data_IF_722650102996
#
_entry.id   IF_722650102996
#
_cell.length_a   1.000
_cell.length_b   1.000
_cell.length_c   1.000
_cell.angle_alpha   90.00
_cell.angle_beta   90.00
_cell.angle_gamma   90.00
#
_symmetry.space_group_name_H-M   'P 1'
#
loop_
_entity.id
_entity.type
_entity.pdbx_description
1 polymer ?
#
# COMPACT_ATOMS: atom_id res chain seq x y z
N UNK A 1 53.14 -15.65 -6.02
CA UNK A 1 52.31 -16.63 -5.43
C UNK A 1 51.95 -17.23 -6.23
N UNK A 2 51.16 -18.44 -6.10
CA UNK A 2 49.84 -18.55 -6.80
C UNK A 2 48.93 -19.15 -5.38
N UNK A 3 48.43 -17.24 -4.96
CA UNK A 3 47.58 -17.54 -4.02
C UNK A 3 46.04 -17.09 -4.51
N UNK A 4 45.63 -18.07 -3.75
CA UNK A 4 43.91 -17.81 -4.41
C UNK A 4 43.11 -16.49 -3.67
N UNK A 5 42.15 -15.95 -4.10
CA UNK A 5 41.80 -14.56 -3.82
C UNK A 5 40.13 -14.52 -4.43
N UNK A 6 39.44 -13.77 -3.76
CA UNK A 6 37.58 -14.04 -4.30
C UNK A 6 37.52 -12.33 -3.83
N UNK A 7 37.41 -11.51 -4.62
CA UNK A 7 36.84 -10.21 -4.61
C UNK A 7 35.57 -9.78 -4.84
N UNK A 8 34.64 -9.39 -4.27
CA UNK A 8 33.77 -8.64 -4.89
C UNK A 8 33.50 -6.87 -4.60
N UNK A 9 32.98 -6.32 -6.22
CA UNK A 9 33.44 -5.30 -6.17
C UNK A 9 31.55 -4.70 -6.36
N UNK A 10 31.07 -4.24 -5.01
CA UNK A 10 29.46 -3.74 -4.64
C UNK A 10 29.23 -2.69 -6.27
N UNK A 11 28.23 -2.91 -6.77
CA UNK A 11 27.59 -1.84 -7.82
C UNK A 11 26.37 -1.05 -7.40
N UNK A 12 25.51 -1.46 -8.27
CA UNK A 12 23.92 -0.67 -7.86
C UNK A 12 23.32 -1.07 -6.77
N UNK A 13 23.06 -2.50 -6.58
CA UNK A 13 22.74 -3.59 -5.74
C UNK A 13 23.58 -3.68 -4.62
N UNK A 14 22.60 -3.63 -3.55
CA UNK A 14 23.93 -4.50 -1.98
C UNK A 14 23.44 -5.76 -1.95
N UNK A 15 24.84 -6.24 -1.78
CA UNK A 15 24.97 -7.55 -2.15
C UNK A 15 24.77 -8.70 -1.15
N UNK A 16 24.43 -7.78 0.41
CA UNK A 16 24.37 -8.71 1.82
C UNK A 16 23.31 -9.08 1.75
N UNK A 17 22.21 -8.79 0.72
CA UNK A 17 21.45 -10.28 0.73
C UNK A 17 21.37 -11.08 -0.02
N UNK A 18 22.66 -11.59 -0.61
CA UNK A 18 22.90 -12.58 -1.16
C UNK A 18 24.54 -13.70 -0.64
N UNK A 19 24.80 -13.19 -0.05
CA UNK A 19 26.47 -13.28 0.94
C UNK A 19 25.84 -13.64 2.53
N UNK A 20 26.66 -14.76 3.31
CA UNK A 20 26.61 -14.51 4.63
C UNK A 20 27.96 -13.40 5.29
N UNK A 21 27.31 -13.17 6.17
CA UNK A 21 27.79 -11.71 6.77
C UNK A 21 29.36 -12.48 7.63
N UNK A 22 30.19 -11.51 6.29
CA UNK A 22 31.36 -12.08 7.07
C UNK A 22 32.11 -10.79 8.47
N UNK A 23 33.14 -10.92 8.39
CA UNK A 23 33.86 -10.06 9.52
C UNK A 23 34.46 -8.60 8.94
N UNK A 24 33.67 -7.94 9.84
CA UNK A 24 33.90 -6.02 9.26
C UNK A 24 34.97 -5.70 9.49
N UNK A 25 35.96 -5.26 8.59
CA UNK A 25 37.32 -4.36 8.32
C UNK A 25 36.93 -3.16 7.85
N UNK A 26 37.24 -1.81 8.32
CA UNK A 26 37.34 -0.89 7.34
C UNK A 26 38.39 -0.64 6.67
N UNK A 27 38.88 -0.85 5.59
CA UNK A 27 40.22 -0.61 5.02
C UNK A 27 40.46 -0.13 3.69
N UNK A 28 41.25 0.49 3.55
CA UNK A 28 41.52 0.94 1.95
C UNK A 28 42.55 -0.76 1.35
N UNK A 29 41.75 -0.65 0.15
CA UNK A 29 42.69 -1.63 -0.62
C UNK A 29 43.74 -1.79 -1.36
N UNK A 30 44.67 -1.25 0.30
CA UNK A 30 46.29 -1.64 -0.67
C UNK A 30 46.77 -2.90 -0.85
N UNK A 31 47.85 -3.13 -2.04
CA UNK A 31 48.66 -4.34 -2.08
C UNK A 31 48.90 -5.10 -0.70
N UNK A 32 49.83 -4.21 0.32
CA UNK A 32 49.74 -5.05 1.67
C UNK A 32 48.81 -5.54 2.30
N UNK A 33 47.54 -4.76 2.48
CA UNK A 33 46.08 -5.11 2.62
C UNK A 33 45.23 -6.26 2.42
N UNK A 34 45.59 -6.33 0.81
CA UNK A 34 45.13 -7.29 0.42
C UNK A 34 45.73 -8.51 0.14
N UNK A 35 47.16 -8.73 0.42
CA UNK A 35 48.04 -10.17 0.43
C UNK A 35 47.84 -10.52 1.52
N UNK A 36 47.93 -9.71 2.80
CA UNK A 36 47.59 -9.79 4.42
C UNK A 36 46.07 -10.59 4.16
N UNK A 37 45.38 -10.21 3.84
CA UNK A 37 43.69 -11.06 3.91
C UNK A 37 43.98 -12.42 3.71
N UNK A 38 44.43 -12.35 2.18
CA UNK A 38 44.50 -13.38 1.12
C UNK A 38 45.56 -14.28 1.72
N UNK A 39 46.69 -14.33 2.74
CA UNK A 39 47.44 -14.97 2.78
C UNK A 39 47.02 -15.99 3.81
N UNK A 40 47.50 -17.13 3.32
CA UNK A 40 47.45 -18.86 3.64
C UNK A 40 47.14 -19.56 5.35
N UNK A 41 48.10 -18.53 6.32
CA UNK A 41 47.91 -18.46 7.66
C UNK A 41 46.64 -17.55 8.04
N UNK A 42 46.15 -16.99 7.61
CA UNK A 42 45.44 -15.36 7.91
C UNK A 42 44.19 -15.92 8.01
N UNK A 43 43.53 -16.33 9.39
CA UNK A 43 42.06 -15.96 9.84
C UNK A 43 41.48 -16.27 8.75
N UNK A 44 41.62 -14.97 7.44
CA UNK A 44 40.89 -13.76 7.00
C UNK A 44 40.34 -14.83 5.18
N UNK A 45 41.07 -15.26 5.47
CA UNK A 45 41.57 -15.81 3.97
C UNK A 45 40.92 -16.45 3.27
N UNK A 46 40.00 -17.09 4.04
CA UNK A 46 38.64 -18.56 3.65
C UNK A 46 37.36 -16.92 3.27
N UNK A 47 36.84 -17.13 2.53
CA UNK A 47 35.63 -16.45 1.61
C UNK A 47 36.48 -15.11 0.53
N UNK A 48 35.41 -14.43 0.50
CA UNK A 48 35.36 -13.49 -0.18
C UNK A 48 36.07 -11.57 0.82
N UNK A 49 36.10 -11.14 0.01
CA UNK A 49 36.28 -9.85 0.60
C UNK A 49 35.49 -8.88 -0.35
N UNK A 50 34.47 -7.93 0.55
CA UNK A 50 33.11 -6.92 0.01
C UNK A 50 34.19 -5.84 0.23
N UNK A 51 34.28 -5.27 -1.66
CA UNK A 51 34.29 -3.78 -1.95
C UNK A 51 33.23 -2.92 -2.31
N UNK A 52 33.22 -1.26 -0.98
CA UNK A 52 31.96 -0.99 -1.43
C UNK A 52 33.11 0.42 -1.22
N UNK A 53 32.37 1.34 -2.19
CA UNK A 53 32.33 2.63 -2.70
C UNK A 53 33.93 2.60 -2.92
N UNK A 54 35.06 1.47 -3.02
CA UNK A 54 36.49 2.07 -2.85
C UNK A 54 37.23 1.67 -1.52
N UNK A 55 36.45 1.21 -0.74
CA UNK A 55 36.59 0.58 0.58
C UNK A 55 36.44 -1.01 0.50
N UNK A 56 37.18 -2.01 1.43
CA UNK A 56 36.75 -2.62 2.30
C UNK A 56 35.99 -2.73 3.41
N UNK A 57 35.09 -3.50 3.03
CA UNK A 57 33.90 -3.60 4.41
C UNK A 57 33.84 -4.22 4.88
N UNK A 58 33.65 -5.71 4.54
CA UNK A 58 34.06 -6.94 4.86
C UNK A 58 35.00 -7.92 4.40
N UNK A 59 35.26 -8.57 4.88
CA UNK A 59 36.24 -10.07 4.78
C UNK A 59 35.36 -11.27 5.26
N UNK A 60 36.12 -12.23 4.50
CA UNK A 60 36.04 -13.75 4.83
C UNK A 60 34.07 -13.78 4.74
N UNK A 61 33.46 -13.13 3.93
CA UNK A 61 32.02 -13.46 3.64
C UNK A 61 32.15 -14.67 2.46
N UNK A 62 30.86 -15.72 2.58
CA UNK A 62 30.91 -16.83 2.16
C UNK A 62 29.56 -16.56 1.20
N UNK A 63 29.98 -16.98 0.12
CA UNK A 63 28.84 -16.62 -1.03
C UNK A 63 28.47 -17.89 -1.55
N UNK A 64 27.12 -17.69 -2.23
CA UNK A 64 26.21 -18.61 -3.16
C UNK A 64 27.08 -19.52 -4.11
N UNK A 65 27.06 -20.80 -4.13
CA UNK A 65 27.96 -21.57 -5.65
C UNK A 65 26.69 -21.51 -6.24
N UNK A 66 26.86 -21.20 -7.94
CA UNK A 66 25.86 -21.64 -8.77
C UNK A 66 25.76 -22.85 -8.71
N UNK A 67 24.57 -23.08 -9.20
CA UNK A 67 24.15 -25.07 -9.30
C UNK A 67 24.49 -25.28 -10.96
N UNK A 68 25.01 -24.53 -11.71
CA UNK A 68 25.06 -24.63 -13.38
C UNK A 68 26.04 -25.69 -13.18
N UNK A 69 25.60 -26.69 -14.08
CA UNK A 69 26.29 -28.04 -14.86
C UNK A 69 26.84 -27.48 -16.00
N UNK A 70 28.30 -27.94 -16.45
CA UNK A 70 28.53 -27.75 -17.87
C UNK A 70 29.92 -26.87 -17.46
N UNK A 71 30.29 -26.54 -16.22
CA UNK A 71 31.32 -25.48 -15.97
C UNK A 71 32.35 -26.46 -16.05
N UNK A 72 34.06 -25.35 -16.25
CA UNK A 72 35.11 -26.17 -16.56
C UNK A 72 35.53 -26.70 -15.52
N UNK A 73 36.00 -28.02 -15.73
CA UNK A 73 36.32 -28.87 -14.53
C UNK A 73 37.57 -28.55 -13.68
N UNK A 74 38.50 -27.77 -14.24
CA UNK A 74 39.28 -26.67 -13.49
C UNK A 74 39.10 -25.89 -12.49
N UNK A 75 37.22 -25.32 -12.57
CA UNK A 75 36.78 -24.02 -11.85
C UNK A 75 36.67 -24.71 -10.45
N UNK A 76 37.43 -24.45 -9.27
CA UNK A 76 37.35 -24.62 -7.66
C UNK A 76 35.70 -23.74 -7.76
N UNK A 77 36.04 -23.71 -5.70
CA UNK A 77 34.94 -23.03 -5.33
C UNK A 77 34.69 -21.70 -5.09
N UNK A 78 36.29 -21.25 -5.62
CA UNK A 78 35.85 -20.06 -5.77
C UNK A 78 35.25 -19.07 -7.15
N UNK A 79 35.51 -19.63 -8.06
CA UNK A 79 34.31 -19.74 -9.20
C UNK A 79 33.67 -19.82 -9.24
N UNK A 80 32.65 -21.21 -8.60
CA UNK A 80 31.45 -21.47 -8.76
C UNK A 80 30.72 -20.25 -7.70
N UNK A 81 31.27 -19.56 -6.96
CA UNK A 81 30.74 -18.67 -5.70
C UNK A 81 30.68 -17.53 -6.53
N UNK A 82 31.49 -17.31 -7.46
CA UNK A 82 32.08 -15.87 -8.02
C UNK A 82 30.98 -16.08 -8.66
N UNK A 83 30.52 -16.71 -10.07
CA UNK A 83 29.32 -17.37 -10.72
C UNK A 83 28.03 -17.43 -9.65
N UNK A 84 28.02 -17.49 -8.94
CA UNK A 84 26.68 -17.54 -8.09
C UNK A 84 25.88 -15.96 -7.70
N UNK A 85 27.39 -15.40 -6.93
CA UNK A 85 27.54 -14.19 -6.74
C UNK A 85 26.30 -13.45 -8.14
N UNK A 86 27.70 -13.12 -9.43
CA UNK A 86 27.03 -12.42 -10.23
C UNK A 86 25.78 -12.88 -11.10
N UNK A 87 25.24 -13.80 -10.64
CA UNK A 87 23.64 -14.34 -11.23
C UNK A 87 22.62 -13.73 -10.93
N UNK A 88 22.90 -13.53 -9.38
CA UNK A 88 21.64 -13.15 -8.14
C UNK A 88 21.96 -11.48 -7.90
N UNK A 89 22.78 -10.66 -8.79
CA UNK A 89 23.39 -9.43 -8.51
C UNK A 89 24.22 -8.87 -9.39
N UNK A 90 23.62 -7.18 -9.30
CA UNK A 90 24.97 -6.64 -10.71
C UNK A 90 26.35 -6.43 -9.91
N UNK A 91 26.86 -7.49 -8.92
CA UNK A 91 28.33 -7.52 -8.52
C UNK A 91 29.21 -7.48 -9.32
N UNK A 92 30.55 -7.30 -9.54
CA UNK A 92 30.98 -7.80 -10.03
C UNK A 92 32.45 -8.41 -9.12
N UNK A 93 32.67 -10.07 -9.59
CA UNK A 93 33.59 -10.57 -8.87
C UNK A 93 35.00 -11.31 -9.04
N UNK A 94 35.94 -10.76 -8.40
CA UNK A 94 37.36 -11.39 -9.31
C UNK A 94 37.64 -12.78 -8.37
N UNK A 95 38.08 -13.51 -9.47
CA UNK A 95 38.53 -14.49 -8.64
C UNK A 95 40.32 -14.61 -9.33
N UNK A 96 41.02 -15.13 -8.13
CA UNK A 96 42.17 -15.58 -8.61
C UNK A 96 42.65 -16.93 -8.40
N UNK A 97 43.01 -18.05 -9.45
CA UNK A 97 43.09 -19.09 -8.97
C UNK A 97 44.47 -19.63 -8.54
N UNK A 98 44.48 -20.09 -7.24
CA UNK A 98 45.06 -20.62 -6.59
C UNK A 98 46.17 -22.15 -7.04
N UNK A 99 45.31 -22.44 -7.81
CA UNK A 99 46.06 -23.94 -8.99
C UNK A 99 46.78 -23.26 -9.55
N UNK A 100 46.42 -22.03 -10.45
CA UNK A 100 47.04 -21.63 -12.10
C UNK A 100 47.91 -20.16 -12.03
N UNK A 101 46.84 -19.51 -10.60
CA UNK A 101 47.34 -18.48 -10.80
C UNK A 101 46.98 -16.75 -11.80
N UNK A 102 45.54 -17.22 -12.63
CA UNK A 102 45.08 -17.09 -13.26
C UNK A 102 43.87 -16.06 -12.78
N UNK A 103 43.81 -14.92 -13.71
CA UNK A 103 42.83 -13.76 -12.82
C UNK A 103 41.85 -13.72 -13.89
N UNK A 104 40.49 -14.46 -13.21
CA UNK A 104 39.35 -14.00 -13.88
C UNK A 104 38.22 -13.14 -13.39
N UNK A 105 37.14 -12.65 -14.10
CA UNK A 105 35.75 -11.85 -13.36
C UNK A 105 34.35 -12.80 -13.92
N UNK A 106 33.90 -12.57 -12.95
CA UNK A 106 32.70 -13.05 -13.29
C UNK A 106 31.53 -12.01 -13.04
N UNK A 107 31.03 -12.09 -13.85
CA UNK A 107 29.74 -10.79 -14.38
C UNK A 107 28.61 -11.36 -14.85
N UNK A 108 27.28 -11.56 -14.21
CA UNK A 108 25.96 -11.92 -15.44
C UNK A 108 26.17 -13.23 -15.63
N UNK A 109 26.52 -14.14 -14.69
CA UNK A 109 26.43 -15.61 -14.43
C UNK A 109 28.06 -15.96 -15.92
N UNK A 110 28.52 -14.81 -16.02
CA UNK A 110 29.15 -15.29 -17.19
C UNK A 110 31.00 -14.98 -16.37
N UNK A 111 32.22 -16.04 -17.06
CA UNK A 111 33.28 -15.48 -16.47
C UNK A 111 34.35 -14.93 -17.63
N UNK A 112 34.72 -14.27 -17.47
CA UNK A 112 35.95 -13.38 -18.44
C UNK A 112 37.09 -13.63 -17.62
N UNK A 113 38.20 -14.49 -18.52
CA UNK A 113 39.49 -14.44 -18.42
C UNK A 113 40.19 -12.99 -18.57
N UNK A 114 41.02 -12.85 -17.72
CA UNK A 114 42.23 -11.67 -17.69
C UNK A 114 42.80 -12.33 -18.07
N UNK A 115 43.56 -12.35 -19.86
CA UNK A 115 44.51 -13.06 -20.64
C UNK A 115 46.03 -11.86 -20.00
N UNK A 116 45.95 -10.84 -20.11
CA UNK A 116 47.05 -9.74 -19.43
C UNK A 116 46.46 -8.84 -18.82
N UNK A 117 47.53 -7.98 -17.81
CA UNK A 117 47.51 -7.32 -17.11
C UNK A 117 46.23 -6.14 -17.14
N UNK A 118 47.22 -5.33 -18.63
CA UNK A 118 46.24 -4.23 -19.54
C UNK A 118 44.60 -5.06 -19.33
N UNK A 119 44.52 -6.13 -20.26
CA UNK A 119 42.98 -6.24 -20.11
C UNK A 119 42.53 -6.55 -18.31
N UNK A 120 43.03 -6.41 -17.49
CA UNK A 120 42.47 -6.47 -16.29
C UNK A 120 42.29 -5.49 -15.39
N UNK A 121 43.44 -4.20 -16.22
CA UNK A 121 42.99 -3.09 -15.43
C UNK A 121 42.11 -2.62 -16.09
N UNK A 122 41.69 -3.01 -17.94
CA UNK A 122 40.31 -2.44 -18.46
C UNK A 122 39.12 -3.12 -17.84
N UNK A 123 39.22 -4.14 -17.62
CA UNK A 123 37.88 -4.62 -16.55
C UNK A 123 38.02 -4.12 -15.46
N UNK A 124 38.66 -3.99 -14.74
CA UNK A 124 38.66 -2.78 -12.88
C UNK A 124 37.94 -1.40 -13.73
N UNK A 125 38.30 -0.70 -14.98
CA UNK A 125 38.49 0.20 -15.01
C UNK A 125 37.01 0.28 -15.19
N UNK A 126 36.45 -0.76 -16.18
CA UNK A 126 34.89 -0.97 -16.46
C UNK A 126 33.82 -1.10 -15.27
N UNK A 127 34.55 -2.16 -14.53
CA UNK A 127 33.92 -2.41 -13.42
C UNK A 127 33.89 -1.18 -12.26
N UNK A 128 34.12 -0.09 -11.62
CA UNK A 128 34.21 0.97 -11.16
C UNK A 128 33.90 2.45 -12.14
N UNK A 129 33.91 2.88 -13.32
CA UNK A 129 33.48 3.31 -13.98
C UNK A 129 31.76 3.38 -14.17
N UNK A 130 31.32 2.09 -14.35
CA UNK A 130 29.90 2.18 -14.69
C UNK A 130 29.27 1.89 -13.31
N UNK A 131 29.73 2.33 -12.31
CA UNK A 131 28.92 2.54 -10.77
C UNK A 131 28.53 3.95 -10.85
N UNK A 132 29.10 4.58 -11.50
CA UNK A 132 28.80 6.19 -11.84
C UNK A 132 26.97 6.24 -10.89
N UNK A 133 26.76 7.52 -10.70
CA UNK A 133 25.00 7.73 -11.02
C UNK A 133 24.83 7.89 -12.39
N UNK A 134 24.43 6.83 -13.21
CA UNK A 134 24.39 7.39 -14.02
C UNK A 134 22.60 6.31 -14.04
N UNK A 135 21.62 7.66 -14.26
CA UNK A 135 19.97 7.05 -14.25
C UNK A 135 19.69 5.91 -14.97
N UNK A 136 19.51 4.55 -14.44
CA UNK A 136 18.79 3.97 -14.94
C UNK A 136 17.60 4.03 -14.99
N UNK A 137 17.06 4.94 -15.92
CA UNK A 137 16.06 5.10 -16.58
C UNK A 137 14.65 4.01 -15.93
N UNK A 138 14.45 4.83 -14.77
CA UNK A 138 12.71 3.98 -14.82
C UNK A 138 12.48 3.22 -15.00
N UNK A 139 12.00 3.67 -16.26
CA UNK A 139 11.09 2.45 -17.63
C UNK A 139 11.97 0.88 -17.68
N UNK A 140 13.38 0.99 -17.46
CA UNK A 140 14.17 -1.06 -16.99
C UNK A 140 14.27 -1.29 -16.26
N UNK A 141 14.07 -0.27 -15.19
CA UNK A 141 13.42 -1.03 -13.83
C UNK A 141 12.13 -1.34 -13.09
N UNK A 142 11.24 -0.53 -14.14
CA UNK A 142 9.72 -1.09 -14.03
C UNK A 142 9.68 -2.19 -14.88
N UNK A 143 10.05 -2.37 -16.04
CA UNK A 143 10.11 -3.35 -17.14
C UNK A 143 10.69 -4.20 -15.84
N UNK A 144 11.56 -4.75 -15.11
CA UNK A 144 12.17 -6.37 -14.74
C UNK A 144 11.27 -6.27 -13.70
N UNK A 145 10.72 -5.39 -12.61
CA UNK A 145 9.65 -5.52 -11.63
C UNK A 145 8.41 -5.84 -12.15
N UNK A 146 7.53 -5.25 -13.14
CA UNK A 146 6.46 -5.51 -13.43
C UNK A 146 6.28 -7.34 -14.58
N UNK A 147 7.58 -7.50 -15.31
CA UNK A 147 7.49 -8.83 -16.23
C UNK A 147 7.86 -9.95 -15.24
N UNK A 148 8.78 -9.54 -14.00
CA UNK A 148 8.74 -10.89 -13.27
C UNK A 148 7.29 -11.35 -12.39
N UNK A 149 7.26 -12.31 -12.65
CA UNK A 149 5.88 -12.73 -12.31
C UNK A 149 4.95 -12.78 -12.30
N UNK A 150 4.53 -11.83 -13.25
CA UNK A 150 3.27 -10.98 -13.53
C UNK A 150 2.03 -11.88 -13.46
N UNK A 151 2.00 -13.16 -13.27
CA UNK A 151 0.80 -13.73 -12.80
C UNK A 151 0.69 -13.91 -11.92
N UNK A 152 1.54 -14.04 -11.24
CA UNK A 152 1.05 -14.08 -9.65
C UNK A 152 0.26 -12.88 -8.79
N UNK A 153 0.93 -11.53 -9.51
CA UNK A 153 0.10 -10.52 -9.50
C UNK A 153 -0.75 -10.13 -9.68
N UNK A 154 -2.18 -10.72 -10.82
CA UNK A 154 -2.86 -11.09 -11.53
C UNK A 154 -3.74 -11.20 -10.99
N UNK A 155 -3.23 -12.69 -10.37
CA UNK A 155 -3.78 -13.49 -9.21
C UNK A 155 -4.11 -13.10 -8.01
N UNK A 156 -3.47 -12.29 -7.27
CA UNK A 156 -3.72 -11.83 -5.84
C UNK A 156 -4.55 -10.91 -6.15
N UNK A 157 -4.38 -9.42 -7.37
CA UNK A 157 -5.20 -8.58 -8.07
C UNK A 157 -6.43 -9.11 -7.82
N UNK A 158 -6.84 -10.08 -8.39
CA UNK A 158 -7.99 -10.66 -9.26
C UNK A 158 -8.80 -11.05 -7.96
N UNK A 159 -7.98 -11.78 -6.87
CA UNK A 159 -8.70 -12.15 -5.61
C UNK A 159 -9.28 -11.01 -4.99
N UNK A 160 -8.27 -10.44 -4.61
CA UNK A 160 -8.64 -8.71 -3.84
C UNK A 160 -9.62 -7.98 -4.40
N UNK A 161 -10.02 -7.94 -5.50
CA UNK A 161 -10.78 -7.46 -6.20
C UNK A 161 -12.15 -7.75 -6.34
N UNK A 162 -12.11 -9.01 -6.43
CA UNK A 162 -13.71 -9.97 -6.27
C UNK A 162 -13.92 -10.30 -4.97
N UNK A 163 -13.30 -10.50 -4.00
CA UNK A 163 -13.46 -9.95 -2.43
C UNK A 163 -13.71 -8.31 -2.48
N UNK A 164 -13.20 -7.72 -2.85
CA UNK A 164 -13.77 -6.22 -2.51
C UNK A 164 -14.81 -5.80 -2.94
N UNK A 165 -15.21 -6.68 -4.37
CA UNK A 165 -16.87 -6.48 -5.49
C UNK A 165 -17.81 -7.19 -4.26
N UNK A 166 -17.55 -8.17 -3.67
CA UNK A 166 -18.49 -8.81 -2.83
C UNK A 166 -18.43 -8.11 -1.40
N UNK A 167 -17.68 -7.46 -1.15
CA UNK A 167 -18.33 -6.81 0.13
C UNK A 167 -18.67 -5.46 0.24
N UNK A 168 -18.37 -4.72 -0.92
CA UNK A 168 -18.40 -3.16 -1.10
C UNK A 168 -19.93 -3.12 -1.47
N UNK A 169 -20.74 -4.57 -2.18
CA UNK A 169 -22.02 -4.41 -2.31
C UNK A 169 -22.97 -4.34 -1.41
N UNK A 170 -22.94 -4.82 0.08
CA UNK A 170 -23.67 -4.66 1.23
C UNK A 170 -23.79 -3.71 2.17
N UNK A 171 -23.42 -2.25 1.67
CA UNK A 171 -23.33 -1.10 2.10
C UNK A 171 -24.65 -0.47 2.53
N UNK A 172 -25.79 -0.82 3.65
CA UNK A 172 -26.80 0.15 4.27
C UNK A 172 -26.81 1.51 3.69
N UNK A 173 -27.45 2.23 3.12
CA UNK A 173 -27.72 3.65 2.52
C UNK A 173 -28.69 3.92 3.75
N UNK A 174 -27.90 5.32 3.65
CA UNK A 174 -28.78 6.23 4.64
C UNK A 174 -29.15 7.84 4.24
N UNK A 175 -30.69 8.25 4.16
CA UNK A 175 -30.96 9.46 3.28
C UNK A 175 -31.93 9.92 4.06
N UNK A 176 -31.75 11.32 3.59
CA UNK A 176 -32.05 12.29 4.88
C UNK A 176 -33.17 13.10 3.92
N UNK A 177 -34.67 13.37 4.31
CA UNK A 177 -35.41 13.59 3.22
C UNK A 177 -36.33 14.71 4.33
N UNK A 178 -36.21 15.73 3.93
CA UNK A 178 -37.44 16.71 4.41
C UNK A 178 -38.86 16.45 3.76
N UNK A 179 -39.91 16.62 5.33
CA UNK A 179 -41.49 16.07 4.68
C UNK A 179 -42.02 16.95 5.36
N UNK A 180 -43.12 17.33 4.90
CA UNK A 180 -44.27 18.23 5.39
C UNK A 180 -45.32 17.41 6.42
N UNK A 181 -45.25 18.72 7.71
CA UNK A 181 -46.04 17.91 8.87
C UNK A 181 -47.74 17.58 8.58
N UNK A 182 -47.97 16.80 8.72
CA UNK A 182 -49.96 16.89 8.34
C UNK A 182 -50.39 17.38 9.70
N UNK A 183 -51.67 17.75 9.56
CA UNK A 183 -51.86 18.13 11.35
C UNK A 183 -53.01 17.40 11.45
N UNK A 184 -53.78 16.75 12.81
CA UNK A 184 -54.60 16.02 12.70
C UNK A 184 -55.81 16.82 13.94
N UNK A 185 -56.54 16.17 13.85
CA UNK A 185 -57.32 16.95 15.23
C UNK A 185 -57.54 17.87 15.90
N UNK A 186 -57.30 18.98 14.83
CA UNK A 186 -57.12 20.78 15.13
C UNK A 186 -58.52 21.08 15.31
N UNK A 187 -59.05 21.48 16.89
CA UNK A 187 -60.25 22.28 17.33
C UNK A 187 -60.96 23.49 16.19
N UNK A 188 -62.43 23.62 16.17
CA UNK A 188 -62.76 24.46 15.22
C UNK A 188 -62.77 25.88 16.06
N UNK A 189 -61.99 25.72 16.98
CA UNK A 189 -62.08 27.46 17.48
C UNK A 189 -60.20 27.93 17.75
N UNK A 190 -59.55 27.07 17.07
CA UNK A 190 -58.03 27.82 17.69
C UNK A 190 -57.78 27.40 16.17
N UNK A 191 -56.77 28.40 15.93
CA UNK A 191 -55.89 28.83 14.77
C UNK A 191 -54.24 28.46 15.03
N UNK A 192 -53.38 27.93 14.60
CA UNK A 192 -51.79 28.32 14.85
C UNK A 192 -51.12 29.32 14.35
N UNK A 193 -50.78 29.92 15.57
CA UNK A 193 -49.84 31.38 14.77
C UNK A 193 -48.64 31.01 14.23
N UNK A 194 -47.89 29.74 14.44
CA UNK A 194 -46.14 29.88 14.65
C UNK A 194 -45.99 28.12 14.93
N UNK A 195 -45.23 27.01 13.99
CA UNK A 195 -45.11 27.67 12.70
C UNK A 195 -46.20 27.65 11.39
N UNK A 196 -45.92 28.34 10.43
CA UNK A 196 -46.77 28.34 9.53
C UNK A 196 -47.23 27.16 8.35
N UNK A 197 -45.24 26.79 8.37
CA UNK A 197 -45.27 25.33 7.76
C UNK A 197 -44.40 24.69 8.13
N UNK A 198 -44.57 23.44 9.01
CA UNK A 198 -43.68 23.15 9.27
C UNK A 198 -43.18 21.69 8.38
N UNK A 199 -41.72 21.59 8.54
CA UNK A 199 -41.31 20.07 7.87
C UNK A 199 -40.47 19.87 9.06
N UNK A 200 -40.32 18.41 9.09
CA UNK A 200 -39.43 17.64 9.44
C UNK A 200 -38.30 16.52 8.73
N UNK A 201 -37.17 16.78 9.03
CA UNK A 201 -35.97 15.74 8.35
C UNK A 201 -36.20 14.64 8.93
N UNK A 202 -36.34 13.34 8.16
CA UNK A 202 -36.58 11.90 8.49
C UNK A 202 -35.50 11.00 7.87
N UNK A 203 -34.43 10.68 8.49
CA UNK A 203 -33.26 9.65 8.05
C UNK A 203 -33.98 8.65 7.97
N UNK A 204 -33.98 8.07 6.64
CA UNK A 204 -34.31 6.72 6.79
C UNK A 204 -33.52 5.96 6.05
N UNK A 205 -32.90 4.43 6.68
CA UNK A 205 -31.99 3.17 5.98
C UNK A 205 -32.43 1.87 4.97
N UNK A 206 -31.99 1.72 4.12
CA UNK A 206 -32.58 0.39 3.51
C UNK A 206 -31.22 0.12 2.35
N UNK A 207 -31.36 -0.24 1.58
CA UNK A 207 -30.53 -1.56 0.91
C UNK A 207 -30.52 -0.68 -1.24
N UNK A 208 -29.37 -0.21 -1.27
CA UNK A 208 -29.04 0.73 -2.53
C UNK A 208 -30.20 0.92 -3.44
N UNK A 209 -31.24 -0.59 -3.63
CA UNK A 209 -31.62 -1.01 -4.95
C UNK A 209 -32.59 -0.03 -4.19
N UNK A 210 -33.01 0.40 -3.20
CA UNK A 210 -34.96 0.64 -2.58
C UNK A 210 -34.78 2.32 -2.51
N UNK A 211 -33.33 2.65 -2.92
CA UNK A 211 -33.09 4.00 -2.64
C UNK A 211 -34.53 4.62 -3.69
N UNK A 212 -34.21 4.50 -4.87
CA UNK A 212 -35.64 4.86 -5.91
C UNK A 212 -37.25 5.26 -5.36
N UNK A 213 -37.14 4.41 -3.96
CA UNK A 213 -38.77 4.36 -3.82
C UNK A 213 -38.92 5.29 -2.93
N UNK A 214 -38.42 5.89 -2.22
CA UNK A 214 -38.17 7.23 -1.20
C UNK A 214 -38.52 8.83 -1.49
N UNK A 215 -39.53 8.46 -3.18
CA UNK A 215 -39.96 10.09 -2.92
C UNK A 215 -41.25 10.55 -2.12
N UNK A 216 -40.27 11.83 -2.00
CA UNK A 216 -41.38 13.08 -1.36
C UNK A 216 -42.37 12.49 -0.82
N UNK A 217 -43.04 12.45 -1.68
CA UNK A 217 -44.70 12.47 -1.83
C UNK A 217 -45.34 10.78 -0.88
N UNK A 218 -44.79 10.08 -0.66
CA UNK A 218 -44.68 8.54 -0.33
C UNK A 218 -44.42 8.84 1.28
N UNK A 219 -43.87 9.56 2.25
CA UNK A 219 -43.80 9.71 3.64
C UNK A 219 -44.76 10.76 4.26
N UNK A 220 -45.09 10.36 5.13
CA UNK A 220 -46.48 10.86 5.60
C UNK A 220 -46.09 11.60 7.15
N UNK A 221 -45.98 12.66 7.59
CA UNK A 221 -45.70 12.38 9.41
C UNK A 221 -47.29 13.68 9.56
N UNK A 222 -47.96 12.50 10.15
CA UNK A 222 -49.29 12.66 10.96
C UNK A 222 -48.73 13.67 12.34
N UNK A 223 -48.92 14.94 12.77
CA UNK A 223 -49.42 14.96 14.40
C UNK A 223 -50.65 15.15 14.87
N UNK A 224 -50.52 14.50 15.93
CA UNK A 224 -52.15 14.60 16.66
C UNK A 224 -52.53 15.81 17.34
N UNK A 225 -52.78 16.90 17.21
CA UNK A 225 -53.50 17.84 17.71
C UNK A 225 -54.70 18.44 19.27
N UNK A 226 -55.64 17.21 18.71
CA UNK A 226 -57.04 16.72 19.39
C UNK A 226 -56.91 17.75 20.71
N UNK A 227 -55.42 17.54 21.69
CA UNK A 227 -54.95 17.81 22.91
C UNK A 227 -54.69 19.31 23.09
N UNK A 228 -54.42 20.16 22.07
CA UNK A 228 -54.19 21.64 22.28
C UNK A 228 -55.14 22.30 23.10
N UNK A 229 -54.22 23.42 23.98
CA UNK A 229 -54.13 24.10 24.57
C UNK A 229 -54.16 25.49 24.19
N UNK A 230 -54.91 26.90 24.18
CA UNK A 230 -54.05 28.25 23.99
C UNK A 230 -52.73 28.54 24.56
N UNK A 231 -51.95 29.24 24.30
CA UNK A 231 -50.62 29.40 24.55
C UNK A 231 -49.57 28.48 23.51
N UNK A 232 -48.37 28.78 24.19
CA UNK A 232 -47.24 28.16 23.52
C UNK A 232 -47.17 26.51 24.12
N UNK A 233 -46.80 25.63 23.33
CA UNK A 233 -47.02 24.01 24.00
C UNK A 233 -46.15 23.32 22.63
N UNK A 234 -44.86 22.79 23.44
CA UNK A 234 -44.19 21.71 22.81
C UNK A 234 -44.12 20.43 22.68
N UNK A 235 -44.75 19.97 21.67
CA UNK A 235 -45.30 18.60 20.98
C UNK A 235 -43.86 17.67 20.48
N UNK A 236 -43.78 16.88 21.01
CA UNK A 236 -42.36 15.61 20.64
C UNK A 236 -43.03 14.93 19.64
N UNK A 237 -42.65 14.68 18.21
CA UNK A 237 -42.78 14.40 17.04
C UNK A 237 -42.41 12.49 17.60
N UNK A 238 -43.03 11.66 17.91
CA UNK A 238 -42.32 10.20 18.01
C UNK A 238 -42.40 9.47 16.95
N UNK A 239 -41.41 8.34 16.76
CA UNK A 239 -41.50 7.66 15.50
C UNK A 239 -42.96 7.10 15.46
N UNK A 240 -43.45 6.44 16.07
CA UNK A 240 -44.87 6.04 16.21
C UNK A 240 -46.02 6.77 15.16
N UNK A 241 -45.60 8.36 15.27
CA UNK A 241 -46.34 9.40 14.27
C UNK A 241 -45.79 9.39 13.00
N UNK A 242 -44.95 8.70 12.35
CA UNK A 242 -44.51 8.67 11.15
C UNK A 242 -45.00 7.87 10.29
N UNK A 243 -45.59 7.53 9.46
CA UNK A 243 -46.33 6.64 8.71
C UNK A 243 -45.59 6.45 7.43
N UNK A 244 -44.52 5.49 6.91
CA UNK A 244 -43.78 5.00 6.01
C UNK A 244 -44.89 4.12 5.61
N UNK A 245 -45.01 4.52 3.68
CA UNK A 245 -46.04 3.86 2.95
C UNK A 245 -45.11 2.34 2.35
N UNK A 246 -43.83 1.90 2.88
CA UNK A 246 -43.25 0.94 2.46
C UNK A 246 -42.53 0.32 4.12
N UNK A 247 -42.62 -1.09 4.49
CA UNK A 247 -42.10 -1.71 5.39
C UNK A 247 -40.57 -2.26 4.95
N UNK A 248 -39.90 -1.99 4.38
CA UNK A 248 -38.62 -2.41 3.77
C UNK A 248 -37.43 -1.35 4.31
N UNK A 249 -38.10 -0.21 4.40
CA UNK A 249 -37.50 0.94 4.49
C UNK A 249 -37.57 1.25 6.12
N UNK A 250 -36.40 1.28 7.18
CA UNK A 250 -36.32 1.75 8.29
C UNK A 250 -36.41 3.06 8.70
N UNK A 251 -36.76 3.65 9.73
CA UNK A 251 -36.80 5.01 10.71
C UNK A 251 -35.68 4.75 11.27
N UNK A 252 -34.50 5.63 11.01
CA UNK A 252 -33.16 5.64 11.80
C UNK A 252 -33.61 6.99 12.48
N UNK A 253 -34.02 8.19 12.28
CA UNK A 253 -33.62 9.35 13.17
C UNK A 253 -35.13 10.10 12.52
N UNK A 254 -35.19 11.28 13.67
CA UNK A 254 -36.07 12.51 13.48
C UNK A 254 -36.02 14.06 13.59
N UNK A 255 -35.56 14.67 13.41
CA UNK A 255 -35.09 16.11 13.67
C UNK A 255 -36.21 16.97 12.90
N UNK A 256 -36.53 18.53 13.91
CA UNK A 256 -36.46 18.08 15.53
C UNK A 256 -37.12 17.14 16.04
N UNK A 257 -36.98 16.32 17.39
CA UNK A 257 -37.76 15.96 17.91
C UNK A 257 -38.70 16.27 18.63
N UNK A 258 -38.72 17.67 19.00
CA UNK A 258 -39.75 18.80 19.38
C UNK A 258 -40.18 19.75 18.76
N UNK A 259 -41.64 20.37 18.26
CA UNK A 259 -41.58 21.32 17.56
C UNK A 259 -42.40 22.06 18.57
N UNK A 260 -42.32 23.64 18.72
CA UNK A 260 -43.23 24.60 19.76
C UNK A 260 -44.04 25.08 18.63
N UNK A 261 -45.46 24.58 19.17
CA UNK A 261 -46.68 25.70 17.92
C UNK A 261 -46.96 26.28 19.43
N UNK A 262 -48.22 27.62 18.47
CA UNK A 262 -48.32 28.66 19.01
C UNK A 262 -49.91 28.74 18.84
N UNK A 263 -51.01 28.65 19.81
CA UNK A 263 -52.24 28.90 19.09
C UNK A 263 -52.84 29.45 20.02
N UNK A 264 -53.79 30.57 18.98
CA UNK A 264 -54.29 31.16 19.63
C UNK A 264 -56.02 30.86 19.10
N UNK A 265 -56.88 31.30 20.50
CA UNK A 265 -58.63 31.02 20.10
C UNK A 265 -59.12 32.07 19.28
N UNK A 266 -59.75 31.09 18.12
CA UNK A 266 -60.41 32.40 17.14
C UNK A 266 -61.82 33.18 17.53
N UNK A 267 -61.67 34.20 18.18
CA UNK A 267 -62.49 35.16 18.88
C UNK A 267 -63.89 35.23 17.02
N UNK A 268 -64.84 34.55 17.18
CA UNK A 268 -66.04 35.53 16.60
C UNK A 268 -66.05 36.73 16.44
N UNK A 269 -66.01 37.30 15.22
CA UNK A 269 -65.95 38.86 15.20
C UNK A 269 -67.42 38.50 15.44
N UNK A 270 -68.23 39.79 16.61
CA UNK A 270 -68.91 40.51 16.72
C UNK A 270 -69.79 40.86 16.03
N UNK A 271 -70.36 40.30 15.17
CA UNK A 271 -71.50 41.24 13.57
C UNK A 271 -72.24 42.25 14.87
N UNK A 272 -71.61 43.65 14.58
CA UNK A 272 -72.67 44.20 14.79
C UNK A 272 -74.31 43.85 14.50
N UNK A 273 -74.69 43.62 15.33
CA UNK A 273 -76.59 43.51 14.81
C UNK A 273 -77.03 44.99 15.25
N UNK A 274 -78.06 45.32 14.41
CA UNK A 274 -78.95 46.15 13.88
C UNK A 274 -79.11 47.35 12.94
#
# INVERSE_FOLDING_TARGET
TKTGALIIIERAERVQEYMTEGQRLEAAPTPEVLKSIFQKESPLHDGAILIRQGEITEVACYLPLTPAEGLPKEWGTRHRAAIGLSERCDAWVVVVSEERGEVSLARKGQMIHAENPQVFYQLIQEALTASGPGEKSWKERIGHLLLSRWRTKLVTLFLVSFLWLILAGQQDFEVKLKVPLRIKGLPPQMEILEPLNANVQVTLRGLRRDASILDREKVVAEVDLSRARPGKMDIAITRNEIRLSDDRVKLVDVEPSKLAFVFKKVQKSKEPAS
#
